data_IF_611174480490
#
_entry.id   IF_611174480490
#
_cell.length_a   1.000
_cell.length_b   1.000
_cell.length_c   1.000
_cell.angle_alpha   90.00
_cell.angle_beta   90.00
_cell.angle_gamma   90.00
#
_symmetry.space_group_name_H-M   'P 1'
#
loop_
_entity.id
_entity.type
_entity.pdbx_description
1 polymer ?
#
# COMPACT_ATOMS: atom_id res chain seq x y z
N UNK A 1 19.08 19.16 23.18
CA UNK A 1 17.69 19.14 22.42
C UNK A 1 17.60 17.79 21.77
N UNK A 2 16.44 16.63 23.06
CA UNK A 2 16.38 14.84 22.07
C UNK A 2 15.48 15.66 20.33
N UNK A 3 15.68 15.41 19.49
CA UNK A 3 15.19 15.22 18.09
C UNK A 3 14.24 14.29 18.42
N UNK A 4 13.01 14.48 18.12
CA UNK A 4 12.00 13.41 17.88
C UNK A 4 11.84 13.23 16.69
N UNK A 5 11.84 11.67 16.32
CA UNK A 5 11.91 11.25 14.37
C UNK A 5 10.99 10.23 14.84
N UNK A 6 9.97 10.30 13.23
CA UNK A 6 9.22 9.31 13.00
C UNK A 6 9.37 8.26 12.69
N UNK A 7 9.24 6.78 13.01
CA UNK A 7 9.59 5.93 11.97
C UNK A 7 8.21 5.23 11.58
N UNK A 8 8.42 5.16 10.48
CA UNK A 8 7.80 4.31 9.28
C UNK A 8 7.88 3.11 8.96
N UNK A 9 7.44 2.23 9.24
CA UNK A 9 7.38 0.70 8.92
C UNK A 9 6.54 0.36 7.56
N UNK A 10 7.45 0.40 6.77
CA UNK A 10 6.24 -0.24 4.93
C UNK A 10 6.41 -1.83 5.21
N UNK A 11 4.98 -2.12 5.61
CA UNK A 11 4.63 -3.29 5.75
C UNK A 11 4.77 -4.74 4.24
N UNK A 12 4.45 -3.92 3.45
CA UNK A 12 4.48 -4.67 2.21
C UNK A 12 5.21 -4.21 0.95
N UNK A 13 5.04 -3.29 0.87
CA UNK A 13 5.32 -2.36 -0.49
C UNK A 13 4.18 -3.10 -1.78
N UNK A 14 4.25 -2.24 -3.11
CA UNK A 14 3.92 -2.92 -4.44
C UNK A 14 4.67 -3.85 -5.32
N UNK A 15 5.65 -4.14 -5.14
CA UNK A 15 6.84 -4.65 -6.20
C UNK A 15 6.33 -6.33 -5.79
N UNK A 16 7.46 -6.65 -6.20
CA UNK A 16 6.57 -8.38 -6.56
C UNK A 16 6.65 -9.01 -5.40
N UNK A 17 6.07 -9.98 -5.10
CA UNK A 17 6.22 -10.81 -3.84
C UNK A 17 7.24 -11.78 -4.06
N UNK A 18 7.85 -11.69 -2.52
CA UNK A 18 9.21 -12.55 -2.92
C UNK A 18 8.44 -13.77 -1.63
N UNK A 19 8.14 -14.70 -2.51
CA UNK A 19 8.22 -16.06 -2.38
C UNK A 19 8.85 -16.69 -1.41
N UNK A 20 10.57 -16.62 -1.06
CA UNK A 20 11.45 -16.54 -0.40
C UNK A 20 11.02 -16.31 0.76
N UNK A 21 10.41 -15.00 1.62
CA UNK A 21 10.47 -14.41 2.80
C UNK A 21 8.81 -15.28 3.52
N UNK A 22 9.43 -16.30 4.35
CA UNK A 22 8.34 -17.21 4.82
C UNK A 22 6.85 -16.40 5.81
N UNK A 23 7.25 -15.41 6.26
CA UNK A 23 6.74 -14.61 6.80
C UNK A 23 6.12 -12.86 5.79
N UNK A 24 6.38 -13.39 4.29
CA UNK A 24 5.51 -12.15 4.01
C UNK A 24 3.96 -11.95 4.06
N UNK A 25 3.99 -10.82 4.38
CA UNK A 25 2.04 -10.60 4.95
C UNK A 25 1.63 -10.59 3.54
N UNK A 26 0.71 -11.25 2.87
CA UNK A 26 -0.17 -10.97 1.81
C UNK A 26 -2.01 -10.83 1.79
N UNK A 27 -2.34 -11.70 3.26
CA UNK A 27 -3.81 -11.10 3.17
C UNK A 27 -3.81 -10.32 4.11
N UNK A 28 -5.23 -9.33 3.64
CA UNK A 28 -5.83 -8.24 5.18
C UNK A 28 -5.27 -8.70 6.43
N UNK A 29 -5.59 -9.53 6.59
CA UNK A 29 -5.57 -10.12 8.25
C UNK A 29 -3.52 -10.09 8.50
N UNK A 30 -3.13 -11.07 7.70
CA UNK A 30 -1.34 -10.49 7.80
C UNK A 30 -0.50 -9.56 8.06
N UNK A 31 -1.35 -8.52 6.59
CA UNK A 31 -0.83 -7.47 6.81
C UNK A 31 -1.34 -6.51 7.81
N UNK A 32 -2.39 -6.52 8.82
CA UNK A 32 -2.81 -5.87 10.02
C UNK A 32 -2.34 -6.42 11.21
N UNK A 33 -1.86 -7.45 11.26
CA UNK A 33 -0.90 -8.32 12.12
C UNK A 33 0.47 -7.75 12.42
N UNK A 34 1.09 -7.65 11.04
CA UNK A 34 2.20 -7.12 10.69
C UNK A 34 2.33 -5.64 11.15
N UNK A 35 1.25 -4.69 10.52
CA UNK A 35 1.10 -3.50 11.22
C UNK A 35 1.19 -3.59 12.79
N UNK A 36 0.40 -4.16 13.34
CA UNK A 36 0.58 -4.07 14.92
C UNK A 36 1.75 -4.64 15.29
N UNK A 37 2.78 -5.55 14.98
CA UNK A 37 4.21 -5.77 15.02
C UNK A 37 5.03 -4.64 15.33
N UNK A 38 4.70 -4.24 13.87
CA UNK A 38 5.15 -2.94 13.56
C UNK A 38 5.64 -1.88 14.80
N UNK A 39 3.98 -1.58 14.93
CA UNK A 39 3.99 -0.62 16.09
C UNK A 39 4.99 -1.12 17.67
N UNK A 40 4.72 -2.23 17.82
CA UNK A 40 5.03 -2.85 19.24
C UNK A 40 6.66 -2.60 18.72
N UNK A 41 6.99 -2.58 18.30
CA UNK A 41 8.51 -2.85 17.71
C UNK A 41 8.87 -1.00 17.51
N UNK A 42 8.41 -0.19 17.69
CA UNK A 42 8.47 0.80 17.97
C UNK A 42 8.40 2.08 16.58
N UNK A 43 7.61 1.31 16.03
CA UNK A 43 7.11 2.25 14.46
C UNK A 43 6.01 3.36 15.19
N UNK A 44 5.27 4.43 14.70
CA UNK A 44 5.04 5.64 15.22
C UNK A 44 4.15 5.65 13.55
N UNK A 45 4.14 5.23 12.28
CA UNK A 45 3.82 4.89 11.63
C UNK A 45 3.86 3.68 10.20
N UNK A 46 2.67 3.34 9.84
CA UNK A 46 2.60 2.16 9.20
C UNK A 46 2.42 2.72 7.67
N UNK A 47 3.07 2.00 6.73
CA UNK A 47 2.87 2.11 5.08
C UNK A 47 2.24 1.26 4.71
N UNK A 48 1.14 0.83 4.10
CA UNK A 48 0.07 0.00 4.44
C UNK A 48 -0.26 -0.08 2.57
N UNK A 49 -0.07 -1.15 1.99
CA UNK A 49 -0.73 -1.65 0.51
C UNK A 49 -1.27 -3.20 0.55
N UNK A 50 -2.24 -3.29 0.15
CA UNK A 50 -3.00 -4.49 -0.53
C UNK A 50 -2.18 -5.32 -1.16
N UNK A 51 -2.59 -6.73 -0.92
CA UNK A 51 -2.18 -7.81 -2.32
C UNK A 51 -4.09 -8.85 -2.59
N UNK A 52 -3.10 -9.57 -3.51
CA UNK A 52 -4.66 -10.69 -3.88
C UNK A 52 -4.16 -11.77 -3.08
N UNK A 53 -4.97 -12.24 -2.08
CA UNK A 53 -4.61 -13.31 -1.37
C UNK A 53 -4.37 -14.53 -1.90
N UNK A 54 -4.92 -14.55 -3.66
CA UNK A 54 -4.49 -15.90 -4.05
C UNK A 54 -3.20 -15.73 -4.88
N UNK A 55 -3.05 -14.58 -5.48
CA UNK A 55 -1.42 -14.55 -5.82
C UNK A 55 -0.38 -14.41 -5.38
N UNK A 56 -0.63 -13.26 -4.47
CA UNK A 56 0.26 -12.51 -3.60
C UNK A 56 0.49 -10.65 -4.40
N UNK A 57 0.31 -10.84 -5.71
CA UNK A 57 0.38 -9.57 -6.47
C UNK A 57 0.10 -8.14 -5.95
N UNK A 58 0.44 -7.25 -5.82
CA UNK A 58 -0.40 -6.23 -5.58
C UNK A 58 -1.49 -5.95 -5.64
N UNK A 59 -2.73 -5.19 -5.62
CA UNK A 59 -4.14 -5.18 -5.64
C UNK A 59 -4.09 -3.53 -5.23
N UNK A 60 -5.24 -2.92 -6.34
CA UNK A 60 -5.90 -2.13 -6.09
C UNK A 60 -7.12 -2.11 -5.62
N UNK A 61 -7.74 -3.23 -4.88
CA UNK A 61 -9.02 -3.64 -4.50
C UNK A 61 -10.08 -2.89 -3.77
N UNK A 62 -10.37 -1.95 -3.83
CA UNK A 62 -11.12 -0.92 -2.81
C UNK A 62 -11.59 -1.92 -1.66
N UNK A 63 -12.35 -3.21 -1.51
CA UNK A 63 -12.93 -3.90 -0.73
C UNK A 63 -11.29 -4.42 0.23
N UNK A 64 -10.23 -4.97 -0.18
CA UNK A 64 -9.24 -5.50 0.07
C UNK A 64 -8.85 -4.40 0.79
N UNK A 65 -8.54 -3.04 0.71
CA UNK A 65 -8.68 -1.85 1.44
C UNK A 65 -9.62 -1.57 3.01
N UNK A 66 -10.49 -1.54 2.39
CA UNK A 66 -10.97 -1.33 3.67
C UNK A 66 -11.48 -2.56 4.46
N UNK A 67 -10.94 -3.67 4.21
CA UNK A 67 -10.76 -5.32 5.03
C UNK A 67 -9.39 -5.04 5.77
N UNK A 68 -8.53 -4.51 5.05
CA UNK A 68 -7.25 -4.31 5.94
C UNK A 68 -7.59 -2.97 6.81
N UNK A 69 -8.21 -1.97 6.63
CA UNK A 69 -7.64 -0.93 7.20
C UNK A 69 -8.93 -0.96 8.49
N UNK A 70 -10.03 -1.96 8.30
CA UNK A 70 -10.84 -2.22 9.56
C UNK A 70 -10.19 -3.24 10.49
N UNK A 71 -9.41 -3.73 9.84
CA UNK A 71 -8.57 -5.30 10.99
C UNK A 71 -7.57 -4.81 11.74
N UNK A 72 -6.61 -3.45 10.99
CA UNK A 72 -5.79 -2.43 11.62
C UNK A 72 -6.61 -1.79 12.88
N UNK A 73 -7.75 -1.21 12.80
CA UNK A 73 -7.99 -0.38 13.47
C UNK A 73 -8.53 -1.84 14.88
N UNK A 74 -9.09 -2.66 14.41
CA UNK A 74 -9.92 -3.74 14.84
C UNK A 74 -8.49 -4.50 16.43
N UNK A 75 -7.60 -4.40 15.79
CA UNK A 75 -6.43 -5.29 16.55
C UNK A 75 -5.56 -3.63 17.79
N UNK A 76 -6.37 -2.98 17.19
CA UNK A 76 -6.23 -1.23 18.48
C UNK A 76 -4.96 -0.79 17.86
N UNK A 77 -4.25 -0.65 16.53
CA UNK A 77 -3.13 -0.02 16.13
C UNK A 77 -3.38 1.53 16.62
N UNK A 78 -2.28 2.20 17.02
CA UNK A 78 -2.34 3.62 17.54
C UNK A 78 -1.51 4.28 16.46
N UNK A 79 -0.49 3.52 15.96
CA UNK A 79 0.22 4.04 14.84
C UNK A 79 -0.47 4.83 14.06
N UNK A 80 0.27 5.68 13.13
CA UNK A 80 -0.58 6.82 12.22
C UNK A 80 -0.49 5.51 10.97
N UNK A 81 -2.08 5.50 10.34
CA UNK A 81 -2.14 4.60 9.29
C UNK A 81 -1.67 5.40 7.84
N UNK A 82 -0.87 5.37 6.90
CA UNK A 82 -0.72 6.01 6.09
C UNK A 82 -0.79 4.43 4.32
N UNK A 83 -1.80 4.79 4.10
CA UNK A 83 -2.17 4.04 2.92
C UNK A 83 -2.02 4.30 1.65
N UNK A 84 -1.34 3.30 0.60
CA UNK A 84 -1.00 4.13 -0.72
C UNK A 84 -2.08 4.74 -1.65
N UNK A 85 -1.95 5.25 -2.52
CA UNK A 85 -2.01 5.76 -3.23
C UNK A 85 -1.22 5.68 -4.25
N UNK A 86 -0.16 5.02 -5.06
CA UNK A 86 1.10 4.63 -5.90
C UNK A 86 0.38 4.02 -6.96
N UNK A 87 -0.12 2.84 -7.07
CA UNK A 87 -1.04 2.09 -8.01
C UNK A 87 -1.51 2.57 -8.50
N UNK A 88 -1.31 2.72 -10.17
CA UNK A 88 -2.39 2.51 -11.16
C UNK A 88 -1.13 4.21 -11.75
N UNK A 89 0.14 4.62 -11.53
CA UNK A 89 0.94 5.62 -12.00
C UNK A 89 1.76 5.09 -13.13
N UNK A 90 2.22 3.67 -13.44
CA UNK A 90 3.12 2.96 -14.25
C UNK A 90 3.07 3.26 -15.58
N UNK A 91 4.13 4.30 -16.12
CA UNK A 91 3.67 4.44 -17.95
C UNK A 91 5.10 3.90 -18.12
N UNK A 92 4.75 2.60 -19.21
CA UNK A 92 5.86 2.35 -20.40
C UNK A 92 5.44 3.17 -21.81
N UNK A 93 6.67 3.47 -21.95
CA UNK A 93 6.27 3.44 -23.45
C UNK A 93 5.93 3.02 -24.35
N UNK A 94 5.11 2.97 -25.42
CA UNK A 94 5.21 2.24 -26.42
C UNK A 94 6.71 2.03 -27.42
N UNK A 95 7.13 1.02 -27.45
CA UNK A 95 8.72 0.86 -28.21
C UNK A 95 8.63 1.58 -29.79
N UNK A 96 7.89 1.43 -30.34
CA UNK A 96 7.75 2.40 -31.68
C UNK A 96 7.01 3.35 -31.42
N UNK A 97 6.36 3.85 -30.87
CA UNK A 97 5.85 5.36 -30.69
C UNK A 97 5.74 5.34 -29.12
N UNK A 98 6.34 6.51 -29.01
CA UNK A 98 6.93 6.52 -27.49
C UNK A 98 5.73 7.86 -26.74
N UNK A 99 4.80 8.53 -27.81
CA UNK A 99 3.84 8.67 -27.48
C UNK A 99 2.83 7.98 -26.89
N UNK A 100 2.75 6.88 -27.05
CA UNK A 100 1.86 5.76 -26.55
C UNK A 100 1.98 5.02 -25.61
N UNK A 101 1.31 4.34 -24.98
CA UNK A 101 1.30 3.49 -23.50
C UNK A 101 1.27 2.36 -24.01
N UNK A 102 2.62 1.62 -23.88
CA UNK A 102 2.98 0.40 -24.23
C UNK A 102 2.46 -0.74 -22.93
N UNK A 103 3.01 -2.05 -23.44
CA UNK A 103 3.14 -3.08 -22.66
C UNK A 103 3.36 -2.80 -21.27
N UNK A 104 2.31 -3.17 -19.97
CA UNK A 104 2.86 -2.89 -18.74
C UNK A 104 2.53 -1.64 -18.45
N UNK A 105 2.12 -0.42 -18.93
CA UNK A 105 1.34 0.59 -18.69
C UNK A 105 0.23 0.46 -17.84
N UNK A 106 -0.26 0.64 -16.14
CA UNK A 106 -1.18 0.82 -15.95
C UNK A 106 -1.82 1.83 -14.87
N UNK A 107 -1.54 3.08 -16.08
CA UNK A 107 -2.01 4.33 -15.40
C UNK A 107 -3.74 4.75 -15.92
N UNK A 108 -4.37 4.83 -14.63
CA UNK A 108 -5.78 4.64 -14.39
C UNK A 108 -5.80 6.17 -13.80
N UNK A 109 -6.95 6.45 -13.83
CA UNK A 109 -7.73 8.19 -13.39
C UNK A 109 -7.31 8.50 -11.68
N UNK A 110 -7.56 9.80 -11.28
CA UNK A 110 -6.77 10.03 -10.18
C UNK A 110 -8.03 9.63 -9.44
N UNK A 111 -9.60 9.68 -9.59
CA UNK A 111 -10.59 8.89 -9.07
C UNK A 111 -10.79 7.52 -8.24
N UNK A 112 -10.13 6.55 -9.48
CA UNK A 112 -9.81 5.15 -9.37
C UNK A 112 -8.64 4.88 -8.20
N UNK A 113 -7.36 5.95 -8.23
CA UNK A 113 -6.24 5.97 -7.83
C UNK A 113 -6.57 6.30 -6.13
N UNK A 114 -7.48 7.00 -5.71
CA UNK A 114 -8.20 7.49 -4.29
C UNK A 114 -9.16 6.92 -3.80
N UNK A 115 -9.98 6.24 -4.91
CA UNK A 115 -11.23 5.87 -4.18
C UNK A 115 -11.32 5.26 -2.61
N UNK A 116 -10.41 3.80 -1.94
CA UNK A 116 -10.24 3.49 -1.24
C UNK A 116 -9.48 4.36 -0.27
N UNK A 117 -9.38 5.31 -0.41
CA UNK A 117 -9.21 6.48 0.76
C UNK A 117 -9.88 7.10 1.26
N UNK A 118 -11.25 7.48 0.32
CA UNK A 118 -12.75 7.91 0.51
C UNK A 118 -13.24 6.72 1.72
N UNK A 119 -13.05 5.35 1.43
CA UNK A 119 -13.38 4.35 2.08
C UNK A 119 -12.78 4.27 3.47
N UNK A 120 -11.67 4.06 3.33
CA UNK A 120 -10.69 3.60 4.19
C UNK A 120 -10.91 4.94 6.09
N UNK A 121 -10.32 6.25 5.43
CA UNK A 121 -10.10 7.01 5.97
C UNK A 121 -9.38 6.83 6.72
N UNK A 122 -7.87 6.71 6.61
CA UNK A 122 -6.74 6.96 7.10
C UNK A 122 -6.20 8.11 7.79
N UNK A 123 -5.46 7.90 8.70
CA UNK A 123 -4.96 9.33 9.18
C UNK A 123 -3.80 9.69 8.30
N UNK A 124 -3.46 9.30 7.04
CA UNK A 124 -2.68 9.71 6.21
C UNK A 124 -2.51 9.15 4.60
N UNK A 125 -2.21 9.53 3.69
CA UNK A 125 -1.62 8.56 2.20
C UNK A 125 -0.62 9.11 1.75
N UNK A 126 -0.13 8.60 0.67
CA UNK A 126 1.21 8.44 0.18
C UNK A 126 0.23 8.65 -1.65
N UNK A 127 0.74 9.68 -2.06
CA UNK A 127 0.99 10.19 -3.99
C UNK A 127 2.03 9.91 -4.77
N UNK A 128 1.54 9.20 -5.29
CA UNK A 128 3.01 9.62 -6.34
C UNK A 128 2.29 10.41 -7.96
N UNK A 129 2.60 11.86 -7.39
CA UNK A 129 2.30 13.28 -8.86
C UNK A 129 2.30 13.00 -9.87
N UNK A 130 3.65 12.19 -10.16
CA UNK A 130 4.03 12.05 -12.01
C UNK A 130 3.92 10.34 -11.89
N UNK A 131 3.77 10.16 -13.45
CA UNK A 131 4.14 8.68 -13.80
C UNK A 131 5.29 8.30 -13.53
N UNK A 132 5.31 7.05 -12.72
CA UNK A 132 6.64 6.27 -12.63
C UNK A 132 7.34 5.14 -14.31
#
# INVERSE_FOLDING_TARGET
MTRKVILTCAVTGENQYNQSHPNFPITPQQIADAALEAEQAGASSVHLHVRDPETGAGSRDPDLFLDMATRVRDNGVKAVMNITCGGGAMFYPDPEDESRAGPGTDVVSAEERYKHIEMCMPEGCSLDVTTQ
#
